data_IF_946413260063
#
_entry.id   IF_946413260063
#
_cell.length_a   1.000
_cell.length_b   1.000
_cell.length_c   1.000
_cell.angle_alpha   90.00
_cell.angle_beta   90.00
_cell.angle_gamma   90.00
#
_symmetry.space_group_name_H-M   'P 1'
#
loop_
_entity.id
_entity.type
_entity.pdbx_description
1 polymer ?
#
# COMPACT_ATOMS: atom_id res chain seq x y z
N UNK A 1 -11.97 2.84 5.57
CA UNK A 1 -12.04 1.83 5.18
C UNK A 1 -10.96 1.03 4.27
N UNK A 2 -10.85 0.24 4.08
CA UNK A 2 -9.61 -0.90 3.79
C UNK A 2 -10.27 -1.21 2.53
N UNK A 3 -9.76 -0.56 1.24
CA UNK A 3 -10.22 -1.30 -0.21
C UNK A 3 -9.94 -3.22 -0.45
N UNK A 4 -8.67 -3.39 0.04
CA UNK A 4 -8.60 -4.82 -0.10
C UNK A 4 -7.57 -4.96 0.96
N UNK A 5 -7.78 -6.21 1.20
CA UNK A 5 -6.45 -7.25 2.23
C UNK A 5 -6.04 -8.46 1.38
N UNK A 6 -4.81 -8.89 1.47
CA UNK A 6 -4.76 -9.61 0.55
C UNK A 6 -3.41 -10.85 1.03
N UNK A 7 -3.36 -11.94 1.20
CA UNK A 7 -2.63 -12.66 1.53
C UNK A 7 -1.74 -13.61 0.72
N UNK A 8 -0.04 -13.39 0.58
CA UNK A 8 0.42 -13.80 -0.51
C UNK A 8 2.02 -14.03 -0.26
N UNK A 9 2.07 -15.68 -0.21
CA UNK A 9 3.33 -16.21 0.28
C UNK A 9 3.53 -16.26 2.11
N UNK A 10 2.52 -16.24 2.79
CA UNK A 10 2.63 -16.19 4.46
C UNK A 10 2.29 -15.01 4.62
N UNK A 11 2.46 -13.62 3.67
CA UNK A 11 2.43 -12.30 4.40
C UNK A 11 0.92 -11.48 3.46
N UNK A 12 0.36 -10.83 4.70
CA UNK A 12 -0.87 -10.11 4.82
C UNK A 12 -0.38 -8.78 3.93
N UNK A 13 -1.28 -8.21 3.13
CA UNK A 13 -0.98 -6.74 2.70
C UNK A 13 -2.29 -5.98 2.74
N UNK A 14 -2.36 -4.89 2.35
CA UNK A 14 -3.26 -3.78 2.30
C UNK A 14 -3.05 -3.20 0.95
N UNK A 15 -4.22 -3.11 0.11
CA UNK A 15 -3.98 -2.42 -1.21
C UNK A 15 -5.37 -1.74 -0.78
N UNK A 16 -5.14 -0.68 -1.59
CA UNK A 16 -5.99 0.73 -1.83
C UNK A 16 -5.71 1.41 -3.39
N UNK A 17 -7.13 2.04 -3.51
CA UNK A 17 -7.18 2.35 -5.17
C UNK A 17 -6.98 3.83 -5.50
N UNK A 18 -6.21 4.56 -6.26
CA UNK A 18 -6.10 5.91 -6.15
C UNK A 18 -6.16 5.77 -7.62
N UNK A 19 -6.98 7.03 -7.81
CA UNK A 19 -7.68 7.82 -9.46
C UNK A 19 -6.84 8.95 -9.61
N UNK A 20 -5.99 9.28 -8.71
CA UNK A 20 -4.92 10.55 -8.77
C UNK A 20 -4.90 10.64 -10.10
N UNK A 21 -4.94 11.81 -10.73
CA UNK A 21 -4.19 12.24 -11.79
C UNK A 21 -2.82 12.83 -11.99
N UNK A 22 -2.06 12.15 -12.45
CA UNK A 22 -0.90 12.69 -11.84
C UNK A 22 -0.21 13.66 -13.37
N UNK A 23 -0.95 13.03 -14.27
CA UNK A 23 -0.25 13.35 -15.79
C UNK A 23 -1.26 13.07 -17.23
N UNK A 24 -1.63 13.34 -18.48
CA UNK A 24 -1.84 12.95 -19.31
C UNK A 24 -2.08 11.23 -19.64
N UNK A 25 -0.31 10.91 -19.48
CA UNK A 25 -0.09 9.19 -19.97
C UNK A 25 0.62 8.72 -18.86
N UNK A 26 0.80 7.51 -19.21
CA UNK A 26 1.85 6.25 -18.23
C UNK A 26 3.75 7.14 -17.52
N UNK A 27 3.53 8.19 -19.15
CA UNK A 27 4.78 8.69 -18.42
C UNK A 27 5.01 9.74 -16.70
N UNK A 28 4.22 9.53 -16.53
CA UNK A 28 3.91 11.18 -15.55
C UNK A 28 3.60 9.97 -13.98
N UNK A 29 3.48 8.66 -14.47
CA UNK A 29 2.68 7.77 -13.29
C UNK A 29 4.69 7.30 -12.37
N UNK A 30 5.68 8.35 -12.95
CA UNK A 30 6.82 7.82 -12.38
C UNK A 30 6.99 7.31 -10.25
N UNK A 31 7.56 6.66 -10.43
CA UNK A 31 7.72 6.55 -8.54
C UNK A 31 8.11 8.04 -8.02
N UNK A 32 8.81 8.54 -8.37
CA UNK A 32 8.69 10.17 -7.96
C UNK A 32 7.19 11.05 -7.76
N UNK A 33 7.03 11.17 -8.98
CA UNK A 33 5.42 11.59 -9.13
C UNK A 33 4.28 11.04 -7.95
N UNK A 34 4.61 9.77 -7.88
CA UNK A 34 3.30 8.85 -7.38
C UNK A 34 3.66 9.05 -5.72
N UNK A 35 5.14 9.23 -4.72
CA UNK A 35 5.92 9.41 -4.08
C UNK A 35 5.46 10.77 -3.22
N UNK A 36 5.18 11.91 -4.31
CA UNK A 36 4.79 13.45 -4.54
C UNK A 36 3.41 13.45 -4.20
N UNK A 37 2.78 12.35 -4.87
CA UNK A 37 0.85 12.59 -4.61
C UNK A 37 0.50 11.84 -3.01
N UNK A 38 1.22 10.84 -2.80
CA UNK A 38 1.40 10.19 -1.26
C UNK A 38 1.45 10.87 -0.38
N UNK A 39 2.48 11.46 -0.17
CA UNK A 39 2.86 12.58 1.06
C UNK A 39 2.06 13.93 0.91
N UNK A 40 1.32 14.20 -0.38
CA UNK A 40 0.48 15.08 -0.50
C UNK A 40 -0.94 15.30 -0.11
N UNK A 41 -1.00 14.03 -0.40
CA UNK A 41 -2.66 13.81 0.31
C UNK A 41 -2.34 13.10 1.76
N UNK A 42 -1.29 12.62 2.36
CA UNK A 42 -0.79 12.54 3.29
C UNK A 42 -1.48 10.73 3.63
N UNK A 43 -1.31 10.16 2.00
CA UNK A 43 -1.61 8.97 2.43
C UNK A 43 -0.33 7.78 3.16
N UNK A 44 0.77 8.31 3.16
CA UNK A 44 1.74 8.24 4.72
C UNK A 44 0.90 7.49 5.98
N UNK A 45 -0.24 8.38 6.15
CA UNK A 45 -0.67 8.10 7.37
C UNK A 45 -1.74 7.36 7.54
N UNK A 46 -2.47 7.34 6.29
CA UNK A 46 -3.88 6.57 5.83
C UNK A 46 -2.91 5.03 5.99
N UNK A 47 -1.51 4.70 5.20
CA UNK A 47 -1.44 3.18 5.51
C UNK A 47 -0.37 2.83 6.20
N UNK A 48 -0.14 3.63 7.57
CA UNK A 48 0.15 3.35 8.50
C UNK A 48 -0.73 2.98 9.38
N UNK A 49 -2.00 3.30 9.29
CA UNK A 49 -3.18 3.21 10.13
C UNK A 49 -4.07 2.15 9.99
N UNK A 50 -3.94 2.23 8.60
CA UNK A 50 -4.02 0.41 7.75
C UNK A 50 -3.51 -0.72 8.46
N UNK A 51 -1.84 -0.46 8.36
CA UNK A 51 -1.25 -1.54 8.62
C UNK A 51 -1.45 -1.56 10.06
N UNK A 52 -1.61 -0.69 11.08
CA UNK A 52 -1.72 -0.81 12.34
C UNK A 52 -2.97 -1.63 12.76
N UNK A 53 -3.71 -1.44 11.99
CA UNK A 53 -5.47 -2.43 12.16
C UNK A 53 -5.46 -3.47 11.58
N UNK A 54 -4.49 -3.86 10.48
CA UNK A 54 -4.48 -5.40 9.96
C UNK A 54 -3.51 -5.60 10.87
N UNK A 55 -2.78 -5.25 11.64
CA UNK A 55 -1.61 -5.78 12.93
C UNK A 55 -2.08 -6.42 13.87
N UNK A 56 -3.58 -5.28 14.24
CA UNK A 56 -4.45 -5.94 15.41
C UNK A 56 -5.15 -6.79 15.08
N UNK A 57 -5.81 -6.93 14.04
CA UNK A 57 -6.42 -8.16 13.40
C UNK A 57 -5.43 -9.79 13.28
N UNK A 58 -4.64 -9.67 12.97
CA UNK A 58 -4.37 -10.77 12.99
C UNK A 58 -3.49 -11.12 14.13
N UNK A 59 -3.03 -10.72 14.96
CA UNK A 59 -3.00 -10.85 16.48
C UNK A 59 -3.29 -11.27 17.04
N UNK A 60 -5.47 -10.67 17.18
CA UNK A 60 -6.26 -11.26 17.51
C UNK A 60 -6.67 -12.64 16.90
N UNK A 61 -6.31 -13.15 15.80
CA UNK A 61 -7.03 -14.06 14.73
C UNK A 61 -5.94 -15.12 14.36
N UNK A 62 -5.14 -14.21 14.13
CA UNK A 62 -4.28 -15.69 13.59
C UNK A 62 -3.30 -16.18 14.68
N UNK A 63 -3.38 -17.67 15.20
CA UNK A 63 -2.51 -18.16 16.06
C UNK A 63 -0.60 -18.08 15.12
N UNK A 64 0.01 -18.14 16.45
CA UNK A 64 1.52 -17.98 16.38
C UNK A 64 1.84 -16.35 15.49
N UNK A 65 0.93 -15.68 15.48
CA UNK A 65 1.27 -14.21 14.74
C UNK A 65 2.64 -13.82 14.87
N UNK A 66 3.62 -13.44 13.91
CA UNK A 66 4.49 -12.71 14.38
C UNK A 66 4.60 -11.77 13.24
N UNK A 67 5.02 -10.65 13.52
CA UNK A 67 4.64 -9.04 12.73
C UNK A 67 5.77 -9.23 11.14
N UNK A 68 6.86 -9.41 11.82
CA UNK A 68 8.09 -9.35 10.97
C UNK A 68 8.13 -10.66 9.95
N UNK A 69 7.14 -11.62 10.12
CA UNK A 69 6.98 -12.81 9.00
C UNK A 69 5.39 -12.59 8.42
N UNK A 70 4.63 -11.78 9.07
CA UNK A 70 3.09 -12.18 8.25
C UNK A 70 2.71 -10.69 7.93
N UNK A 71 3.25 -9.40 8.19
CA UNK A 71 3.03 -8.49 7.60
C UNK A 71 3.50 -8.10 6.79
N UNK A 72 3.29 -7.72 5.30
CA UNK A 72 3.78 -7.87 4.18
C UNK A 72 4.02 -6.22 3.16
N UNK A 73 3.39 -5.09 3.81
CA UNK A 73 3.38 -3.77 3.80
C UNK A 73 2.07 -3.61 3.06
N UNK A 74 1.98 -2.07 2.48
CA UNK A 74 0.76 -1.30 1.96
C UNK A 74 1.37 -1.47 -0.08
N UNK A 75 0.20 -1.23 -0.75
CA UNK A 75 0.42 -1.20 -2.22
C UNK A 75 -0.82 -0.28 -2.75
N UNK A 76 -0.29 1.01 -2.71
CA UNK A 76 -1.37 1.94 -3.28
C UNK A 76 -1.16 1.88 -5.03
N UNK A 77 -2.68 1.72 -5.37
CA UNK A 77 -2.86 1.76 -7.10
C UNK A 77 -3.02 2.69 -7.70
N UNK A 78 -1.82 2.89 -8.24
CA UNK A 78 -2.79 4.53 -9.46
C UNK A 78 -3.12 3.64 -10.40
N UNK A 79 -4.44 3.68 -10.76
CA UNK A 79 -5.38 2.92 -11.83
C UNK A 79 -5.02 3.94 -12.91
N UNK A 80 -4.73 5.26 -13.12
CA UNK A 80 -4.38 5.69 -14.53
C UNK A 80 -2.61 5.62 -14.98
N UNK A 81 -2.28 4.83 -14.33
CA UNK A 81 -0.53 4.34 -14.49
C UNK A 81 -0.75 3.67 -14.49
N UNK A 82 -1.47 2.63 -14.98
CA UNK A 82 -1.27 0.94 -14.98
C UNK A 82 -0.70 0.28 -16.22
N UNK A 83 -0.20 1.22 -17.46
CA UNK A 83 0.81 0.93 -17.84
C UNK A 83 2.17 1.43 -18.32
N UNK A 84 2.50 2.02 -17.02
CA UNK A 84 3.86 2.27 -16.76
C UNK A 84 4.68 0.86 -16.40
N UNK A 85 6.07 1.81 -16.05
CA UNK A 85 7.14 0.45 -16.04
C UNK A 85 6.64 -0.14 -14.99
N UNK A 86 5.93 0.43 -13.68
CA UNK A 86 5.90 0.20 -12.29
C UNK A 86 4.54 -0.41 -11.82
N UNK A 87 3.83 -0.36 -13.07
CA UNK A 87 2.28 -0.36 -13.02
C UNK A 87 1.32 0.06 -12.52
N UNK A 88 2.09 1.20 -12.19
CA UNK A 88 1.44 2.42 -11.36
C UNK A 88 1.51 2.01 -9.91
N UNK A 89 1.61 0.88 -9.68
CA UNK A 89 1.90 0.73 -7.82
C UNK A 89 2.87 1.53 -6.79
N UNK A 90 2.54 2.47 -6.60
CA UNK A 90 3.38 2.69 -5.05
C UNK A 90 3.25 1.62 -4.11
N UNK A 91 4.77 1.19 -3.52
CA UNK A 91 4.53 -0.20 -2.27
C UNK A 91 5.65 0.69 -1.64
N UNK A 92 4.81 0.52 0.28
CA UNK A 92 5.58 0.77 1.06
C UNK A 92 5.89 0.02 2.47
N UNK A 93 6.31 -0.84 2.80
CA UNK A 93 6.26 -1.38 4.34
C UNK A 93 7.10 -0.69 5.63
N UNK A 94 6.42 0.03 6.07
CA UNK A 94 7.11 1.11 7.18
C UNK A 94 8.34 0.34 8.17
N UNK A 95 8.90 0.90 8.25
CA UNK A 95 9.78 -0.13 9.73
C UNK A 95 9.23 -0.02 11.19
N UNK A 96 9.30 -1.46 11.83
CA UNK A 96 8.83 -1.83 12.91
C UNK A 96 9.38 -0.30 14.00
N UNK A 97 8.35 0.34 14.83
CA UNK A 97 8.54 1.25 15.86
C UNK A 97 9.53 1.09 16.81
#
# INVERSE_FOLDING_TARGET
YIDLVFEWQGRYFVADYKSNWLGPDDAHYTPQAMAGAILHARYDLQYALYLLALHRLLAARLPGYDVDRHIGGAAYLFLRGIGAPGAGIHFDRPPRA
#
